data_IF_771180021549
#
_entry.id   IF_771180021549
#
_cell.length_a   1.000
_cell.length_b   1.000
_cell.length_c   1.000
_cell.angle_alpha   90.00
_cell.angle_beta   90.00
_cell.angle_gamma   90.00
#
_symmetry.space_group_name_H-M   'P 1'
#
loop_
_entity.id
_entity.type
_entity.pdbx_description
1 polymer ?
#
# COMPACT_ATOMS: atom_id res chain seq x y z
N UNK A 1 22.43 -48.02 29.08
CA UNK A 1 23.18 -47.39 28.73
C UNK A 1 23.78 -46.38 28.06
N UNK A 2 22.42 -46.41 26.95
CA UNK A 2 22.84 -45.57 25.55
C UNK A 2 21.88 -44.52 25.49
N UNK A 3 21.27 -44.70 26.35
CA UNK A 3 19.47 -43.52 25.75
C UNK A 3 20.02 -41.96 26.83
N UNK A 4 21.07 -42.06 27.33
CA UNK A 4 21.42 -40.65 28.48
C UNK A 4 22.36 -39.82 26.86
N UNK A 5 22.79 -40.48 26.38
CA UNK A 5 24.06 -39.43 25.62
C UNK A 5 23.23 -38.87 24.25
N UNK A 6 21.87 -39.35 23.74
CA UNK A 6 21.37 -38.40 22.75
C UNK A 6 21.06 -37.36 23.10
N UNK A 7 20.29 -37.11 24.28
CA UNK A 7 20.12 -35.55 24.91
C UNK A 7 20.86 -34.73 25.60
N UNK A 8 22.58 -35.10 25.55
CA UNK A 8 23.28 -34.01 26.01
C UNK A 8 23.57 -33.40 24.23
N UNK A 9 23.82 -34.24 23.20
CA UNK A 9 24.28 -33.61 21.86
C UNK A 9 23.30 -32.80 21.40
N UNK A 10 22.07 -33.08 21.44
CA UNK A 10 20.85 -32.30 21.09
C UNK A 10 20.90 -30.76 21.67
N UNK A 11 21.50 -30.91 23.33
CA UNK A 11 21.34 -29.92 24.25
C UNK A 11 22.92 -28.86 24.37
N UNK A 12 23.49 -29.31 23.85
CA UNK A 12 25.14 -28.89 23.35
C UNK A 12 24.72 -27.88 22.03
N UNK A 13 24.17 -29.03 21.34
CA UNK A 13 24.04 -28.30 19.69
C UNK A 13 23.20 -26.75 19.69
N UNK A 14 21.73 -26.56 20.65
CA UNK A 14 21.17 -25.70 20.86
C UNK A 14 22.07 -24.41 21.85
N UNK A 15 22.75 -24.51 22.74
CA UNK A 15 24.01 -24.18 23.04
C UNK A 15 25.02 -23.22 22.46
N UNK A 16 24.87 -24.03 20.99
CA UNK A 16 25.84 -23.95 20.28
C UNK A 16 25.55 -22.69 18.82
N UNK A 17 24.20 -23.22 19.12
CA UNK A 17 23.21 -22.31 18.07
C UNK A 17 22.92 -20.94 18.41
N UNK A 18 22.73 -20.76 20.14
CA UNK A 18 22.02 -19.57 20.35
C UNK A 18 23.13 -18.83 21.09
N UNK A 19 24.68 -19.23 21.11
CA UNK A 19 25.76 -18.71 21.20
C UNK A 19 26.14 -17.73 19.82
N UNK A 20 26.25 -18.73 18.61
CA UNK A 20 26.80 -17.94 17.54
C UNK A 20 25.65 -16.94 17.27
N UNK A 21 24.62 -16.82 17.45
CA UNK A 21 23.53 -15.65 17.34
C UNK A 21 23.76 -14.31 17.94
N UNK A 22 24.59 -14.27 19.40
CA UNK A 22 25.07 -13.18 20.03
C UNK A 22 25.52 -12.18 19.06
N UNK A 23 26.72 -12.48 18.33
CA UNK A 23 26.97 -11.59 17.50
C UNK A 23 26.67 -10.44 16.31
N UNK A 24 25.39 -10.78 16.13
CA UNK A 24 24.41 -10.17 14.91
C UNK A 24 23.95 -8.78 15.76
N UNK A 25 23.82 -8.66 17.02
CA UNK A 25 23.61 -7.22 17.39
C UNK A 25 24.15 -6.19 17.67
N UNK A 26 25.41 -6.02 17.44
CA UNK A 26 26.31 -4.79 16.78
C UNK A 26 26.81 -4.02 15.55
N UNK A 27 25.77 -4.27 14.81
CA UNK A 27 26.03 -3.78 13.52
C UNK A 27 25.44 -2.18 13.61
N UNK A 28 24.91 -1.27 14.43
CA UNK A 28 24.15 -0.12 14.26
C UNK A 28 24.87 0.67 15.56
N UNK A 29 26.00 1.22 14.23
CA UNK A 29 27.20 2.22 14.85
C UNK A 29 28.04 3.09 14.04
N UNK A 30 28.29 3.37 12.98
CA UNK A 30 29.35 3.75 11.82
C UNK A 30 28.35 4.88 11.11
N UNK A 31 28.25 5.70 11.23
CA UNK A 31 27.74 6.58 9.67
C UNK A 31 29.26 6.81 9.42
N UNK A 32 29.04 6.98 8.09
CA UNK A 32 30.37 8.15 7.49
C UNK A 32 30.45 9.20 7.96
N UNK A 33 31.61 9.65 8.26
CA UNK A 33 31.90 11.11 8.61
C UNK A 33 31.89 11.97 7.36
N UNK A 34 31.32 12.86 6.83
CA UNK A 34 31.16 13.27 5.82
C UNK A 34 32.23 14.53 5.72
N UNK A 35 32.97 13.99 4.61
CA UNK A 35 34.49 15.02 4.07
C UNK A 35 33.77 16.08 3.62
N UNK A 36 34.38 17.10 4.26
CA UNK A 36 34.18 18.63 3.96
C UNK A 36 34.90 18.82 2.74
N UNK A 37 33.95 18.40 1.58
CA UNK A 37 34.35 18.77 0.57
C UNK A 37 34.30 20.41 -0.20
N UNK A 38 35.08 20.88 -0.31
CA UNK A 38 35.10 22.29 -0.45
C UNK A 38 33.97 23.13 -1.19
N UNK A 39 33.53 24.14 -1.47
CA UNK A 39 32.85 24.71 -1.85
C UNK A 39 33.22 25.35 -3.09
N UNK A 40 33.42 24.47 -4.55
CA UNK A 40 33.53 25.31 -5.30
C UNK A 40 32.40 26.12 -5.77
N UNK A 41 32.18 27.47 -6.37
CA UNK A 41 31.29 28.29 -6.85
C UNK A 41 30.99 27.49 -7.80
N UNK A 42 30.12 27.32 -7.79
CA UNK A 42 29.05 26.95 -9.19
C UNK A 42 28.28 28.24 -9.59
N UNK A 43 28.29 28.84 -10.73
CA UNK A 43 27.57 29.77 -10.68
C UNK A 43 25.88 29.60 -10.54
N UNK A 44 25.56 30.57 -10.29
CA UNK A 44 24.19 30.51 -9.19
C UNK A 44 23.06 30.36 -10.68
N UNK A 45 22.80 29.47 -10.86
CA UNK A 45 21.37 29.12 -11.89
C UNK A 45 20.59 29.93 -11.37
N UNK A 46 19.85 30.76 -12.45
CA UNK A 46 18.43 32.03 -11.90
C UNK A 46 17.51 31.23 -12.11
N UNK A 47 16.86 30.71 -10.98
CA UNK A 47 15.57 29.96 -11.32
C UNK A 47 14.77 30.79 -11.47
N UNK A 48 14.07 30.47 -12.31
CA UNK A 48 12.69 31.54 -12.82
C UNK A 48 11.82 31.81 -11.58
N UNK A 49 11.19 32.83 -12.03
CA UNK A 49 10.01 32.81 -10.50
C UNK A 49 8.83 32.12 -10.40
N UNK A 50 8.60 31.49 -9.50
CA UNK A 50 7.54 30.73 -9.80
C UNK A 50 6.25 31.45 -8.65
N UNK A 51 5.24 31.35 -9.53
CA UNK A 51 4.04 32.19 -9.27
C UNK A 51 2.85 30.64 -8.41
N UNK A 52 3.14 30.90 -6.75
CA UNK A 52 2.20 29.58 -6.48
C UNK A 52 1.37 29.82 -6.29
N UNK A 53 0.20 29.05 -6.84
CA UNK A 53 -1.19 28.98 -7.11
C UNK A 53 -2.04 28.77 -5.40
N UNK A 54 -2.51 29.74 -5.00
CA UNK A 54 -3.18 30.13 -3.39
C UNK A 54 -3.72 29.09 -3.87
N UNK A 55 -3.46 28.29 -2.52
CA UNK A 55 -4.70 27.14 -2.29
C UNK A 55 -6.32 27.37 -2.36
N UNK A 56 -7.16 26.39 -3.42
CA UNK A 56 -8.84 26.90 -3.23
C UNK A 56 -8.92 26.39 -1.78
N UNK A 57 -9.90 27.23 -0.91
CA UNK A 57 -10.14 26.59 -0.13
C UNK A 57 -11.63 26.07 -0.33
N UNK A 58 -12.28 24.85 0.62
CA UNK A 58 -13.14 24.45 0.31
C UNK A 58 -13.61 22.84 0.04
N UNK A 59 -14.36 22.22 -0.76
CA UNK A 59 -15.00 21.21 -1.08
C UNK A 59 -14.20 20.91 -2.45
N UNK A 60 -13.61 19.76 -2.53
CA UNK A 60 -12.60 19.07 -3.95
C UNK A 60 -13.30 17.70 -4.33
N UNK A 61 -14.03 17.77 -5.67
CA UNK A 61 -14.67 16.67 -6.03
C UNK A 61 -13.41 15.51 -6.41
N UNK A 62 -13.35 14.50 -6.16
CA UNK A 62 -12.41 13.65 -6.78
C UNK A 62 -12.74 13.41 -8.14
N UNK A 63 -11.47 13.41 -8.94
CA UNK A 63 -11.16 13.02 -10.11
C UNK A 63 -11.66 11.33 -10.58
N UNK A 64 -12.76 11.42 -11.09
CA UNK A 64 -13.94 10.31 -11.34
C UNK A 64 -12.82 9.68 -12.57
N UNK A 65 -12.48 7.95 -12.57
CA UNK A 65 -11.44 7.37 -13.34
C UNK A 65 -12.63 6.98 -14.79
N UNK A 66 -11.85 6.65 -15.06
CA UNK A 66 -12.73 6.35 -16.85
C UNK A 66 -11.65 5.61 -17.46
N UNK A 67 -12.11 4.39 -17.67
CA UNK A 67 -11.15 2.66 -18.08
C UNK A 67 -12.35 1.85 -18.45
N UNK A 68 -12.10 1.42 -19.68
CA UNK A 68 -13.16 0.46 -20.11
C UNK A 68 -13.10 -0.94 -19.11
N UNK A 69 -14.07 -1.29 -18.62
CA UNK A 69 -14.16 -2.50 -18.24
C UNK A 69 -14.51 -2.30 -16.81
N UNK A 70 -14.64 -1.25 -16.20
CA UNK A 70 -14.91 -0.16 -14.71
C UNK A 70 -16.27 0.50 -14.79
N UNK A 71 -16.88 0.35 -15.90
CA UNK A 71 -18.23 1.02 -15.98
C UNK A 71 -19.25 0.43 -14.70
N UNK A 72 -19.19 -0.56 -14.56
CA UNK A 72 -20.19 -1.16 -13.35
C UNK A 72 -19.36 -1.20 -11.97
N UNK A 73 -18.61 -0.76 -11.43
CA UNK A 73 -17.42 -0.32 -10.56
C UNK A 73 -17.50 1.19 -10.55
N UNK A 74 -17.29 1.99 -11.02
CA UNK A 74 -16.82 3.24 -11.17
C UNK A 74 -18.57 4.20 -10.78
N UNK A 75 -19.06 4.91 -9.89
CA UNK A 75 -19.73 5.58 -9.52
C UNK A 75 -21.33 4.87 -8.70
N UNK A 76 -20.89 3.38 -8.72
CA UNK A 76 -21.07 2.50 -7.58
C UNK A 76 -21.08 2.87 -5.47
N UNK A 77 -22.23 2.52 -4.88
CA UNK A 77 -21.75 2.93 -3.52
C UNK A 77 -21.59 1.51 -2.94
N UNK A 78 -20.90 1.84 -1.51
CA UNK A 78 -20.36 0.76 -1.05
C UNK A 78 -21.94 -0.62 -0.93
N UNK A 79 -22.86 -0.15 -0.51
CA UNK A 79 -23.69 -1.52 -0.80
C UNK A 79 -24.08 -2.04 -2.30
N UNK A 80 -24.02 -1.15 -3.24
CA UNK A 80 -23.66 -2.06 -4.54
C UNK A 80 -22.62 -2.29 -4.87
N UNK A 81 -21.30 -1.94 -4.57
CA UNK A 81 -19.68 -3.00 -4.90
C UNK A 81 -20.10 -4.43 -4.18
N UNK A 82 -20.02 -4.13 -3.12
CA UNK A 82 -20.47 -5.39 -1.69
C UNK A 82 -22.22 -6.17 -2.46
N UNK A 83 -22.48 -6.04 -3.49
CA UNK A 83 -23.50 -6.90 -4.34
C UNK A 83 -22.83 -7.66 -4.92
N UNK A 84 -22.16 -6.73 -6.21
CA UNK A 84 -22.04 -7.27 -7.58
C UNK A 84 -20.27 -7.86 -7.32
N UNK A 85 -19.73 -7.48 -6.26
CA UNK A 85 -18.59 -8.15 -5.93
C UNK A 85 -18.39 -9.47 -4.32
N UNK A 86 -19.08 -9.14 -3.71
CA UNK A 86 -19.06 -9.86 -2.39
C UNK A 86 -18.84 -8.74 -1.43
N UNK A 87 -18.49 -9.50 -0.29
CA UNK A 87 -18.43 -8.42 1.13
C UNK A 87 -16.48 -7.92 0.92
N UNK A 88 -16.49 -6.93 0.99
CA UNK A 88 -15.10 -6.17 1.15
C UNK A 88 -14.38 -6.87 2.51
N UNK A 89 -13.20 -7.03 2.48
CA UNK A 89 -12.54 -7.72 3.62
C UNK A 89 -12.28 -6.53 4.59
N UNK A 90 -11.77 -5.06 3.79
CA UNK A 90 -11.68 -3.98 4.47
C UNK A 90 -12.50 -2.89 4.27
N UNK A 91 -12.67 -2.45 5.16
CA UNK A 91 -13.71 -1.05 5.11
C UNK A 91 -13.64 -0.12 5.73
N UNK A 92 -12.78 0.79 5.36
CA UNK A 92 -11.65 2.15 6.19
C UNK A 92 -13.09 3.38 6.11
N UNK A 93 -12.96 4.42 6.43
CA UNK A 93 -13.29 5.74 6.23
C UNK A 93 -12.61 6.48 7.10
N UNK A 94 -12.47 7.75 5.90
CA UNK A 94 -11.32 8.52 6.38
C UNK A 94 -11.66 9.95 5.94
N UNK A 95 -11.65 10.61 6.65
CA UNK A 95 -12.81 12.16 6.40
C UNK A 95 -13.92 11.94 5.65
N UNK A 96 -14.15 12.27 4.84
CA UNK A 96 -15.15 12.04 3.62
C UNK A 96 -14.40 10.92 2.67
N UNK A 97 -13.73 10.34 2.70
CA UNK A 97 -13.38 8.97 2.00
C UNK A 97 -13.78 8.03 2.90
N UNK A 98 -13.97 7.18 1.79
CA UNK A 98 -14.28 5.95 1.94
C UNK A 98 -13.64 4.31 1.23
N UNK A 99 -12.58 3.82 1.72
CA UNK A 99 -11.52 2.62 1.12
C UNK A 99 -12.60 1.26 1.70
N UNK A 100 -12.61 0.56 0.30
CA UNK A 100 -13.16 -0.78 0.16
C UNK A 100 -11.84 -1.63 -0.44
N UNK A 101 -11.50 -2.55 0.77
CA UNK A 101 -10.74 -3.61 -0.57
C UNK A 101 -11.36 -5.34 -0.48
N UNK A 102 -11.61 -5.79 -1.30
CA UNK A 102 -11.88 -6.92 -1.89
C UNK A 102 -10.90 -7.80 -2.20
N UNK A 103 -10.69 -9.31 -1.71
CA UNK A 103 -9.36 -9.99 -2.01
C UNK A 103 -10.05 -11.13 -3.07
N UNK A 104 -9.25 -11.62 -3.83
CA UNK A 104 -9.52 -13.04 -4.73
C UNK A 104 -8.34 -13.68 -4.94
N UNK A 105 -8.19 -15.07 -5.20
CA UNK A 105 -7.47 -15.91 -5.61
C UNK A 105 -6.32 -15.10 -6.90
N UNK A 106 -6.89 -14.38 -7.87
CA UNK A 106 -5.95 -13.61 -8.73
C UNK A 106 -5.32 -12.12 -8.71
N UNK A 107 -6.28 -11.52 -7.64
CA UNK A 107 -5.90 -9.98 -7.04
C UNK A 107 -6.28 -9.49 -5.53
N UNK A 108 -5.75 -8.31 -4.96
CA UNK A 108 -6.51 -7.52 -4.27
C UNK A 108 -7.02 -6.30 -5.09
N UNK A 109 -8.58 -5.90 -4.78
CA UNK A 109 -8.86 -4.64 -5.47
C UNK A 109 -9.32 -3.83 -4.50
N UNK A 110 -8.65 -2.55 -4.20
CA UNK A 110 -9.01 -1.19 -3.35
C UNK A 110 -9.80 -0.67 -4.62
N UNK A 111 -11.07 -0.27 -3.51
CA UNK A 111 -11.69 0.72 -4.51
C UNK A 111 -11.89 1.88 -3.70
N UNK A 112 -11.63 3.11 -4.07
CA UNK A 112 -11.68 4.32 -3.66
C UNK A 112 -13.28 5.41 -3.56
N UNK A 113 -13.72 5.11 -2.54
CA UNK A 113 -15.13 6.03 -2.67
C UNK A 113 -15.44 7.32 -2.27
N UNK A 114 -15.61 8.40 -3.34
CA UNK A 114 -15.82 9.79 -2.41
C UNK A 114 -17.37 10.82 -2.75
N UNK A 115 -17.98 11.64 -2.31
CA UNK A 115 -18.71 12.43 -2.12
C UNK A 115 -18.58 13.02 -3.67
N UNK A 116 -19.37 13.35 -4.28
CA UNK A 116 -19.65 14.23 -5.40
C UNK A 116 -19.79 15.31 -5.06
N UNK A 117 -20.44 15.56 -3.87
CA UNK A 117 -20.90 17.21 -3.22
C UNK A 117 -20.88 16.60 -2.05
N UNK A 118 -20.45 17.79 -0.82
CA UNK A 118 -20.42 18.14 0.39
C UNK A 118 -21.55 17.37 1.18
N UNK A 119 -21.46 16.24 1.84
CA UNK A 119 -22.03 15.48 2.64
C UNK A 119 -22.91 14.25 2.03
N UNK A 120 -22.75 14.38 0.48
CA UNK A 120 -23.55 13.28 -0.15
C UNK A 120 -22.78 12.08 -0.37
N UNK A 121 -23.47 10.86 -0.39
CA UNK A 121 -23.35 9.35 -0.27
C UNK A 121 -21.68 9.49 -1.18
N UNK A 122 -20.87 8.87 -0.47
CA UNK A 122 -19.89 8.54 -1.50
C UNK A 122 -20.06 6.99 -2.24
N UNK A 123 -19.50 7.79 -3.56
CA UNK A 123 -19.45 6.63 -4.74
C UNK A 123 -18.07 6.10 -4.94
N UNK A 124 -17.98 5.49 -5.68
CA UNK A 124 -16.33 4.67 -6.37
C UNK A 124 -15.91 5.91 -7.61
N UNK A 125 -14.73 6.71 -7.21
CA UNK A 125 -14.23 7.25 -7.84
C UNK A 125 -12.63 6.94 -8.45
N UNK A 126 -12.26 6.30 -8.16
CA UNK A 126 -10.60 5.84 -8.76
C UNK A 126 -10.65 3.51 -8.11
N UNK A 127 -10.37 2.78 -8.47
CA UNK A 127 -9.68 1.74 -7.94
C UNK A 127 -8.30 1.48 -8.41
N UNK A 128 -7.61 0.62 -7.61
CA UNK A 128 -6.76 -0.01 -7.85
C UNK A 128 -6.50 -1.30 -7.29
N UNK A 129 -5.22 -2.02 -8.37
CA UNK A 129 -5.24 -3.48 -8.67
C UNK A 129 -4.08 -4.00 -8.66
N UNK A 130 -3.87 -4.85 -7.11
CA UNK A 130 -2.41 -5.31 -7.19
C UNK A 130 -2.68 -7.05 -7.30
N UNK A 131 -1.74 -7.71 -7.74
CA UNK A 131 -1.04 -9.13 -7.34
C UNK A 131 -0.78 -9.21 -5.71
N UNK A 132 -1.75 -10.20 -5.03
CA UNK A 132 -1.39 -9.74 -3.31
C UNK A 132 0.01 -10.69 -3.09
N UNK A 133 0.93 -11.71 -3.31
CA UNK A 133 2.16 -12.16 -3.84
C UNK A 133 3.59 -11.07 -3.29
N UNK A 134 3.36 -10.10 -4.29
CA UNK A 134 4.14 -8.64 -4.19
C UNK A 134 3.82 -7.62 -4.83
N UNK A 135 2.74 -7.43 -4.44
CA UNK A 135 2.19 -5.50 -4.23
C UNK A 135 2.37 -5.18 -5.46
N UNK A 136 2.65 -5.93 -6.61
CA UNK A 136 2.38 -5.29 -8.05
C UNK A 136 1.61 -5.04 -8.75
N UNK A 137 1.47 -4.31 -9.46
CA UNK A 137 0.16 -3.48 -10.18
C UNK A 137 -0.62 -4.33 -11.29
N UNK A 138 -1.68 -4.77 -11.47
CA UNK A 138 -2.50 -5.77 -12.35
C UNK A 138 -3.02 -5.27 -13.22
N UNK A 139 -4.02 -5.67 -14.11
CA UNK A 139 -5.00 -5.15 -15.17
C UNK A 139 -6.15 -4.77 -14.10
N UNK A 140 -6.88 -3.77 -14.15
CA UNK A 140 -7.63 -3.60 -12.81
C UNK A 140 -9.34 -4.29 -13.44
N UNK A 141 -9.24 -4.00 -15.34
CA UNK A 141 -10.71 -4.41 -15.37
C UNK A 141 -10.60 -6.27 -15.20
N UNK A 142 -9.59 -7.01 -15.39
CA UNK A 142 -9.45 -8.26 -15.47
C UNK A 142 -9.56 -8.51 -13.90
N UNK A 143 -9.28 -7.32 -12.46
CA UNK A 143 -8.90 -7.77 -11.60
C UNK A 143 -10.63 -7.95 -11.04
N UNK A 144 -11.38 -7.19 -11.18
CA UNK A 144 -13.02 -6.54 -11.34
C UNK A 144 -13.77 -7.87 -12.02
N UNK A 145 -13.54 -8.45 -13.01
CA UNK A 145 -13.48 -9.43 -13.96
C UNK A 145 -13.59 -10.90 -13.15
N UNK A 146 -12.36 -10.86 -12.44
CA UNK A 146 -12.14 -12.49 -11.58
C UNK A 146 -12.87 -12.26 -10.12
N UNK A 147 -13.21 -11.09 -9.68
CA UNK A 147 -13.75 -10.55 -8.12
C UNK A 147 -14.99 -11.10 -8.43
N UNK A 148 -15.43 -10.74 -10.14
CA UNK A 148 -17.75 -10.83 -10.10
C UNK A 148 -17.92 -12.32 -10.07
N UNK A 149 -16.58 -13.07 -10.19
CA UNK A 149 -17.11 -14.78 -10.69
C UNK A 149 -16.98 -15.83 -9.72
N UNK A 150 -16.72 -15.40 -8.40
CA UNK A 150 -15.99 -15.44 -7.43
C UNK A 150 -17.44 -16.54 -6.71
#
# INVERSE_FOLDING_TARGET
MALASLSSLARMQWLALALALMPLLAACGAGPTASQGGVQSTRAARVPPTSPQRPVQGFRAAKVMNLPGLEAIIGNNAAGLARQLGEPRLDVIEGDARKLQFTGKACVLDVYLYPSRPGAEPTAAYVDARRESDGLDVDRAACVAALAKR
#
